data_IF_736571247274
#
_entry.id   IF_736571247274
#
_cell.length_a   1.000
_cell.length_b   1.000
_cell.length_c   1.000
_cell.angle_alpha   90.00
_cell.angle_beta   90.00
_cell.angle_gamma   90.00
#
_symmetry.space_group_name_H-M   'P 1'
#
loop_
_entity.id
_entity.type
_entity.pdbx_description
1 polymer ?
#
# COMPACT_ATOMS: atom_id res chain seq x y z
N UNK A 1 6.17 -15.13 12.48
CA UNK A 1 4.64 -14.62 12.07
C UNK A 1 4.32 -13.15 13.11
N UNK A 2 3.55 -12.69 12.78
CA UNK A 2 3.17 -11.59 12.87
C UNK A 2 1.54 -11.91 13.15
N UNK A 3 1.16 -11.53 14.98
CA UNK A 3 -0.11 -11.43 15.24
C UNK A 3 -0.71 -9.83 14.66
N UNK A 4 -1.06 -10.27 13.38
CA UNK A 4 -1.16 -8.34 12.26
C UNK A 4 -2.49 -8.31 11.48
N UNK A 5 -2.99 -9.90 11.43
CA UNK A 5 -3.94 -10.13 10.71
C UNK A 5 -5.28 -9.60 10.71
N UNK A 6 -6.13 -9.78 10.19
CA UNK A 6 -7.97 -9.36 10.05
C UNK A 6 -8.27 -10.25 10.91
N UNK A 7 -9.61 -11.11 10.55
CA UNK A 7 -10.18 -11.32 11.72
C UNK A 7 -10.58 -12.81 11.71
N UNK A 8 -10.61 -13.40 13.08
CA UNK A 8 -10.00 -14.94 13.31
C UNK A 8 -10.21 -16.00 12.13
N UNK A 9 -9.62 -16.52 11.60
CA UNK A 9 -9.32 -17.32 10.50
C UNK A 9 -8.31 -16.60 9.35
N UNK A 10 -7.92 -15.46 9.60
CA UNK A 10 -7.10 -14.76 8.32
C UNK A 10 -5.68 -15.67 8.43
N UNK A 11 -5.06 -15.71 7.58
CA UNK A 11 -3.79 -16.21 7.17
C UNK A 11 -3.28 -15.33 6.03
N UNK A 12 -2.52 -14.41 5.92
CA UNK A 12 -2.35 -13.22 5.10
C UNK A 12 -0.57 -13.27 4.84
N UNK A 13 -0.47 -13.50 3.51
CA UNK A 13 1.37 -13.28 3.14
C UNK A 13 1.12 -13.03 2.32
N UNK A 14 0.28 -12.44 1.41
CA UNK A 14 0.41 -11.19 0.49
C UNK A 14 0.19 -9.64 0.56
N UNK A 15 0.88 -8.59 0.16
CA UNK A 15 0.06 -7.50 0.46
C UNK A 15 0.47 -6.64 -0.70
N UNK A 16 0.21 -5.09 -0.66
CA UNK A 16 0.28 -4.03 -1.70
C UNK A 16 2.10 -3.94 -2.11
N UNK A 17 2.85 -4.00 -2.46
CA UNK A 17 3.77 -2.94 -3.20
C UNK A 17 3.25 -1.23 -3.11
N UNK A 18 4.05 -0.54 -2.69
CA UNK A 18 3.56 0.77 -2.27
C UNK A 18 4.76 1.63 -2.63
N UNK A 19 4.58 2.21 -3.17
CA UNK A 19 5.07 3.95 -3.17
C UNK A 19 4.48 5.13 -2.69
N UNK A 20 5.15 5.95 -2.43
CA UNK A 20 4.75 7.63 -2.51
C UNK A 20 5.29 8.23 -3.74
N UNK A 21 4.34 8.94 -3.83
CA UNK A 21 4.90 10.22 -4.82
C UNK A 21 4.41 11.50 -4.68
N UNK A 22 5.79 12.33 -4.79
CA UNK A 22 5.30 13.84 -4.22
C UNK A 22 5.92 14.27 -5.83
N UNK A 23 4.48 15.28 -5.73
CA UNK A 23 4.70 15.91 -7.41
C UNK A 23 4.72 17.86 -6.84
N UNK A 24 5.98 18.36 -7.79
CA UNK A 24 6.01 19.63 -7.00
C UNK A 24 5.51 20.78 -8.91
N UNK A 25 5.16 21.81 -8.74
CA UNK A 25 4.61 22.33 -9.77
C UNK A 25 4.70 23.98 -9.14
N UNK A 26 5.69 24.03 -10.27
CA UNK A 26 6.24 25.59 -10.31
C UNK A 26 5.30 26.43 -11.19
N UNK A 27 4.58 27.78 -10.81
CA UNK A 27 3.98 28.53 -11.14
C UNK A 27 5.10 29.97 -11.76
N UNK A 28 4.02 30.87 -12.41
CA UNK A 28 4.62 32.22 -12.39
C UNK A 28 3.53 33.08 -12.42
N UNK A 29 3.22 33.97 -11.27
CA UNK A 29 2.33 34.93 -10.84
C UNK A 29 2.87 36.34 -11.51
N UNK A 30 1.99 36.86 -11.79
CA UNK A 30 1.85 38.28 -12.61
C UNK A 30 0.35 39.20 -12.61
N UNK A 31 0.53 40.11 -12.47
CA UNK A 31 -0.48 40.99 -12.51
C UNK A 31 -1.77 40.51 -12.61
N UNK A 32 -3.24 40.26 -12.66
CA UNK A 32 -4.27 39.11 -13.37
C UNK A 32 -4.57 40.05 -14.59
N UNK A 33 -4.64 41.42 -14.62
CA UNK A 33 -5.27 42.20 -15.71
C UNK A 33 -3.93 42.11 -17.07
N UNK A 34 -2.91 41.55 -16.68
CA UNK A 34 -1.80 41.71 -18.06
C UNK A 34 -1.26 40.13 -18.02
N UNK A 35 -2.27 39.25 -17.31
CA UNK A 35 -1.42 37.65 -17.58
C UNK A 35 -1.38 37.32 -18.62
N UNK A 36 -2.21 36.97 -19.67
CA UNK A 36 -2.24 37.10 -21.22
C UNK A 36 -1.03 36.27 -21.60
N UNK A 37 -0.31 34.88 -21.74
CA UNK A 37 0.79 34.59 -22.27
C UNK A 37 2.01 34.70 -21.63
N UNK A 38 1.84 35.21 -20.26
CA UNK A 38 2.61 35.15 -18.81
C UNK A 38 2.45 34.49 -17.54
N UNK A 39 1.49 34.36 -17.02
CA UNK A 39 1.09 33.75 -16.01
C UNK A 39 1.21 32.13 -16.33
N UNK A 40 1.57 31.69 -15.39
CA UNK A 40 2.09 30.24 -15.37
C UNK A 40 0.73 30.18 -13.66
N UNK A 41 0.01 29.35 -14.43
CA UNK A 41 -1.03 29.08 -12.13
C UNK A 41 -0.58 27.69 -11.89
N UNK A 42 0.13 27.66 -11.19
CA UNK A 42 0.34 26.39 -10.35
C UNK A 42 -1.20 25.33 -9.58
N UNK A 43 -1.89 26.48 -9.60
CA UNK A 43 -2.89 25.38 -9.13
C UNK A 43 -3.62 25.01 -10.18
N UNK A 44 -3.83 25.87 -10.96
CA UNK A 44 -4.65 24.96 -11.78
C UNK A 44 -3.85 23.95 -12.69
N UNK A 45 -2.59 23.75 -12.80
CA UNK A 45 -1.80 22.76 -13.42
C UNK A 45 -1.90 21.39 -12.41
N UNK A 46 -1.74 21.92 -10.85
CA UNK A 46 -2.12 20.79 -10.01
C UNK A 46 -3.88 19.84 -10.33
N UNK A 47 -4.74 20.75 -10.61
CA UNK A 47 -6.09 20.19 -11.44
C UNK A 47 -5.86 19.07 -12.21
N UNK A 48 -5.08 19.68 -13.22
CA UNK A 48 -4.86 19.21 -14.45
C UNK A 48 -3.96 18.30 -14.40
N UNK A 49 -2.76 18.07 -13.80
CA UNK A 49 -2.15 16.41 -13.73
C UNK A 49 -3.30 15.83 -12.49
N UNK A 50 -3.90 16.42 -11.52
CA UNK A 50 -4.66 14.98 -11.34
C UNK A 50 -5.94 14.79 -11.81
N UNK A 51 -6.57 15.54 -13.35
CA UNK A 51 -7.47 14.89 -14.27
C UNK A 51 -6.50 14.23 -14.75
N UNK A 52 -5.24 14.12 -14.64
CA UNK A 52 -4.74 12.71 -15.31
C UNK A 52 -4.49 11.47 -15.05
N UNK A 53 -4.74 10.83 -14.29
CA UNK A 53 -5.21 10.37 -13.30
C UNK A 53 -6.06 9.42 -13.67
N UNK A 54 -6.31 8.14 -13.96
CA UNK A 54 -7.11 7.42 -13.99
C UNK A 54 -8.49 7.33 -12.80
N UNK A 55 -9.31 7.65 -12.85
CA UNK A 55 -10.83 7.93 -12.25
C UNK A 55 -11.29 6.74 -11.44
N UNK A 56 -11.00 5.81 -12.54
CA UNK A 56 -11.68 4.34 -12.08
C UNK A 56 -10.52 3.34 -11.19
N UNK A 57 -9.46 4.15 -11.06
CA UNK A 57 -7.93 3.45 -10.27
C UNK A 57 -7.65 4.29 -9.10
N UNK A 58 -9.02 4.86 -8.09
CA UNK A 58 -8.87 5.67 -6.94
C UNK A 58 -9.20 4.08 -5.65
N UNK A 59 -8.86 4.52 -4.32
CA UNK A 59 -9.28 3.62 -3.44
C UNK A 59 -11.10 3.11 -3.50
N UNK A 60 -11.51 4.54 -3.84
CA UNK A 60 -12.78 4.28 -3.99
C UNK A 60 -13.54 3.50 -5.19
N UNK A 61 -12.84 3.22 -5.86
CA UNK A 61 -13.12 2.24 -6.67
C UNK A 61 -12.84 1.11 -7.09
N UNK A 62 -11.65 0.50 -6.32
CA UNK A 62 -10.83 -1.12 -6.08
C UNK A 62 -11.11 -1.59 -5.32
N UNK A 63 -11.22 -3.00 -5.40
CA UNK A 63 -11.41 -4.05 -4.28
C UNK A 63 -10.43 -5.07 -5.09
N UNK A 64 -10.48 -5.76 -4.05
CA UNK A 64 -9.50 -7.00 -4.01
C UNK A 64 -8.28 -6.78 -4.55
N UNK A 65 -7.40 -7.34 -5.64
CA UNK A 65 -6.16 -7.32 -6.18
C UNK A 65 -6.07 -6.03 -6.87
N UNK A 66 -6.85 -5.69 -7.10
CA UNK A 66 -7.07 -4.30 -8.25
C UNK A 66 -5.88 -3.27 -7.19
N UNK A 67 -5.11 -2.14 -8.10
CA UNK A 67 -4.39 -1.16 -7.67
C UNK A 67 -5.18 0.00 -7.50
N UNK A 68 -4.03 0.89 -7.31
CA UNK A 68 -4.62 2.13 -7.17
C UNK A 68 -3.73 3.46 -6.82
N UNK A 69 -4.45 4.47 -7.55
CA UNK A 69 -3.63 5.78 -6.95
C UNK A 69 -4.06 6.69 -5.40
N UNK A 70 -3.92 7.20 -4.72
CA UNK A 70 -4.60 8.02 -3.84
C UNK A 70 -3.98 9.08 -3.65
N UNK A 71 -4.57 10.25 -3.95
CA UNK A 71 -4.37 11.54 -3.89
C UNK A 71 -4.60 12.28 -2.50
N UNK A 72 -3.81 12.33 -1.09
CA UNK A 72 -3.51 11.88 -0.07
C UNK A 72 -3.30 14.18 0.27
N UNK A 73 -3.32 14.34 -0.53
CA UNK A 73 -3.92 15.99 -0.68
C UNK A 73 -3.01 16.76 -1.41
N UNK A 74 -3.65 18.26 -1.74
CA UNK A 74 -3.34 19.48 -2.58
C UNK A 74 -2.60 20.19 -1.98
N UNK A 75 -1.66 20.88 -1.80
CA UNK A 75 -1.16 22.46 -1.38
C UNK A 75 -0.89 23.04 -2.36
N UNK A 76 -1.78 24.44 -2.74
CA UNK A 76 -1.62 25.24 -3.88
C UNK A 76 -1.70 26.74 -4.03
N UNK A 77 -0.68 27.42 -4.55
CA UNK A 77 -1.15 28.90 -4.85
C UNK A 77 -0.71 29.18 -6.57
N UNK A 78 -0.59 30.48 -6.93
CA UNK A 78 -0.03 30.84 -8.46
C UNK A 78 1.07 30.22 -8.60
N UNK A 79 1.97 30.30 -7.83
CA UNK A 79 3.33 30.35 -7.92
C UNK A 79 4.27 29.11 -7.44
N UNK A 80 3.08 28.54 -6.74
CA UNK A 80 3.50 26.70 -6.73
C UNK A 80 2.18 25.78 -6.27
N UNK A 81 2.19 24.29 -6.38
CA UNK A 81 1.54 23.59 -5.94
C UNK A 81 2.65 22.57 -5.90
N UNK A 82 1.78 21.39 -4.30
CA UNK A 82 2.45 20.09 -4.24
C UNK A 82 1.34 19.54 -4.14
N UNK A 83 1.43 18.03 -4.71
CA UNK A 83 0.78 16.88 -4.72
C UNK A 83 1.50 15.85 -4.10
N UNK A 84 0.50 15.17 -3.33
CA UNK A 84 0.92 13.73 -2.41
C UNK A 84 0.44 12.98 -2.45
N UNK A 85 0.86 11.97 -3.06
CA UNK A 85 0.11 10.55 -3.53
C UNK A 85 0.74 9.43 -2.91
N UNK A 86 0.12 8.36 -2.34
CA UNK A 86 0.45 6.81 -3.13
C UNK A 86 0.15 5.99 -3.74
N UNK A 87 0.69 5.47 -4.10
CA UNK A 87 0.70 4.39 -5.58
C UNK A 87 0.67 2.60 -4.78
N UNK A 88 -0.15 1.88 -5.27
CA UNK A 88 -0.61 0.74 -4.30
C UNK A 88 -1.27 -0.74 -5.49
N UNK A 89 -0.14 -1.94 -5.54
CA UNK A 89 -0.62 -2.77 -6.28
C UNK A 89 -0.34 -4.28 -5.80
N UNK A 90 -0.63 -5.18 -5.88
CA UNK A 90 0.11 -6.14 -5.67
C UNK A 90 0.93 -7.11 -6.44
N UNK A 91 0.85 -6.56 -7.57
CA UNK A 91 1.78 -7.16 -8.95
C UNK A 91 2.59 -5.98 -9.11
N UNK A 92 3.93 -6.40 -9.26
CA UNK A 92 5.02 -5.95 -8.79
C UNK A 92 5.11 -5.10 -11.11
N UNK A 93 4.76 -5.73 -11.59
CA UNK A 93 5.09 -5.32 -12.95
C UNK A 93 4.20 -4.09 -13.22
N UNK A 94 3.08 -4.07 -12.78
CA UNK A 94 1.87 -2.99 -12.43
C UNK A 94 1.94 -1.81 -11.54
N UNK A 95 2.74 -2.56 -10.67
CA UNK A 95 3.31 -1.34 -9.81
C UNK A 95 4.29 -0.66 -10.14
N UNK A 96 5.79 -1.16 -10.84
CA UNK A 96 6.35 -0.29 -11.42
C UNK A 96 5.77 0.64 -12.81
N UNK A 97 5.01 -0.08 -13.52
CA UNK A 97 3.96 0.53 -14.72
C UNK A 97 2.95 1.45 -13.70
N UNK A 98 2.84 1.62 -13.01
CA UNK A 98 1.70 3.02 -12.47
C UNK A 98 3.31 3.81 -11.90
N UNK A 99 4.08 3.51 -11.12
CA UNK A 99 5.51 4.25 -11.39
C UNK A 99 5.76 5.11 -12.55
N UNK A 100 6.10 4.37 -13.65
CA UNK A 100 6.16 4.85 -14.98
C UNK A 100 5.19 6.14 -15.49
N UNK A 101 3.88 5.65 -15.50
CA UNK A 101 2.89 6.15 -15.50
C UNK A 101 2.56 7.77 -14.88
N UNK A 102 3.37 7.81 -13.64
CA UNK A 102 3.15 9.47 -13.20
C UNK A 102 4.43 10.04 -13.53
N UNK A 103 5.30 9.42 -13.85
CA UNK A 103 6.63 9.89 -14.96
C UNK A 103 6.33 11.16 -16.12
N UNK A 104 5.14 9.91 -16.49
CA UNK A 104 4.85 10.03 -17.73
C UNK A 104 3.49 11.29 -17.83
N UNK A 105 2.67 11.55 -17.14
CA UNK A 105 2.37 12.26 -16.60
C UNK A 105 3.65 13.63 -16.57
N UNK A 106 4.33 13.90 -15.71
CA UNK A 106 5.11 14.74 -15.50
C UNK A 106 5.96 15.18 -16.73
N UNK A 107 6.20 14.13 -17.42
CA UNK A 107 6.99 14.60 -19.27
C UNK A 107 5.94 15.23 -19.96
N UNK A 108 4.48 14.67 -19.40
CA UNK A 108 3.64 15.70 -20.62
C UNK A 108 3.12 16.86 -20.20
N UNK A 109 3.01 16.83 -18.81
CA UNK A 109 3.05 18.63 -18.27
C UNK A 109 4.44 19.35 -18.83
N UNK A 110 4.88 18.65 -18.30
CA UNK A 110 6.75 19.57 -19.23
C UNK A 110 6.69 19.99 -20.70
N UNK A 111 6.23 18.85 -21.82
CA UNK A 111 6.53 19.56 -23.00
C UNK A 111 5.20 20.16 -23.26
N UNK A 112 4.29 20.81 -22.40
CA UNK A 112 3.28 22.05 -22.54
C UNK A 112 3.83 22.97 -22.14
N UNK A 113 4.41 23.06 -21.03
CA UNK A 113 4.24 24.07 -19.81
C UNK A 113 6.11 24.70 -20.05
N UNK A 114 6.74 23.35 -20.34
CA UNK A 114 7.88 24.36 -19.94
C UNK A 114 9.04 23.21 -19.25
N UNK A 115 10.22 22.76 -19.67
CA UNK A 115 10.99 21.83 -18.81
C UNK A 115 10.96 22.60 -16.93
N UNK A 116 10.92 21.20 -16.28
CA UNK A 116 11.23 21.57 -14.72
C UNK A 116 10.40 22.40 -14.29
N UNK A 117 8.82 22.86 -15.31
CA UNK A 117 7.55 23.49 -14.33
C UNK A 117 7.37 22.45 -13.65
N UNK A 118 7.04 20.75 -13.84
CA UNK A 118 7.11 19.84 -12.78
C UNK A 118 7.75 18.86 -12.43
N UNK A 119 7.98 18.39 -11.09
CA UNK A 119 9.05 17.47 -11.10
C UNK A 119 8.39 16.31 -10.13
N UNK A 120 8.59 15.43 -10.38
CA UNK A 120 7.94 13.78 -9.09
C UNK A 120 9.50 13.63 -8.54
N UNK A 121 9.00 13.22 -6.85
CA UNK A 121 9.64 12.66 -6.36
C UNK A 121 8.99 11.21 -6.06
N UNK A 122 9.24 9.88 -6.45
CA UNK A 122 9.09 9.17 -6.38
C UNK A 122 10.04 7.67 -5.55
N UNK A 123 9.17 6.94 -4.03
CA UNK A 123 10.07 6.40 -3.74
C UNK A 123 9.08 5.32 -2.84
N UNK A 124 9.73 3.92 -3.07
CA UNK A 124 9.39 2.63 -3.07
C UNK A 124 9.24 2.97 -1.32
N UNK A 125 8.06 2.10 -0.36
CA UNK A 125 7.66 2.05 1.38
C UNK A 125 8.04 1.12 1.38
N UNK A 126 7.46 -0.08 0.83
CA UNK A 126 7.81 -1.89 1.08
C UNK A 126 7.40 -2.86 -0.56
N UNK A 127 7.45 -3.81 -0.22
CA UNK A 127 7.07 -4.72 -1.24
C UNK A 127 6.32 -5.77 -0.71
N UNK A 128 5.56 -6.73 -1.78
CA UNK A 128 4.86 -7.72 -1.51
C UNK A 128 5.58 -8.60 -0.69
N UNK A 129 5.27 -9.20 0.66
CA UNK A 129 5.93 -10.23 1.22
C UNK A 129 5.71 -11.72 0.28
N UNK A 130 5.09 -11.72 -0.29
CA UNK A 130 5.45 -13.09 -1.19
C UNK A 130 5.90 -13.44 -1.89
N UNK A 131 6.76 -12.62 -2.68
CA UNK A 131 8.23 -12.99 -3.01
C UNK A 131 8.82 -13.18 -2.31
N UNK A 132 8.73 -13.54 -0.85
CA UNK A 132 9.96 -14.14 -0.06
C UNK A 132 9.04 -14.87 0.82
N UNK A 133 7.97 -15.28 0.90
CA UNK A 133 7.59 -16.43 1.39
C UNK A 133 7.16 -17.45 0.43
N UNK A 134 6.98 -17.40 -0.88
CA UNK A 134 7.13 -18.48 -1.70
C UNK A 134 7.59 -19.27 -2.10
N UNK A 135 9.21 -18.97 -1.82
CA UNK A 135 10.25 -19.97 -1.78
C UNK A 135 10.47 -20.47 -0.41
N UNK A 136 9.63 -20.67 0.60
CA UNK A 136 9.56 -20.96 2.29
C UNK A 136 7.92 -21.20 2.32
N UNK A 137 7.40 -21.76 1.48
CA UNK A 137 6.26 -22.06 2.14
C UNK A 137 5.78 -23.10 3.16
N UNK A 138 6.47 -23.79 3.51
CA UNK A 138 6.77 -24.63 4.92
C UNK A 138 6.02 -23.57 5.62
N UNK A 139 6.70 -22.25 5.82
CA UNK A 139 5.70 -21.98 7.17
C UNK A 139 4.18 -21.18 7.03
N UNK A 140 3.99 -21.38 5.64
CA UNK A 140 2.38 -21.36 5.47
C UNK A 140 1.92 -22.65 5.87
N UNK A 141 2.37 -23.78 5.21
CA UNK A 141 1.77 -25.26 5.95
C UNK A 141 2.10 -25.63 7.17
N UNK A 142 2.80 -25.14 8.39
CA UNK A 142 2.87 -25.19 9.52
C UNK A 142 1.57 -24.46 10.03
N UNK A 143 1.30 -22.89 9.69
CA UNK A 143 0.30 -21.73 10.12
C UNK A 143 -1.27 -22.87 9.53
N UNK A 144 -1.14 -23.03 8.65
CA UNK A 144 -2.68 -23.50 8.22
C UNK A 144 -2.84 -24.74 8.95
N UNK A 145 -1.76 -26.03 9.85
CA UNK A 145 -1.96 -27.01 10.22
C UNK A 145 -2.27 -26.76 11.75
N UNK A 146 -1.62 -25.57 12.34
CA UNK A 146 -1.87 -25.27 13.29
C UNK A 146 -3.39 -24.29 13.92
N UNK A 147 -3.65 -23.94 12.73
CA UNK A 147 -4.80 -23.04 12.83
C UNK A 147 -6.11 -24.73 12.85
N UNK A 148 -6.20 -25.45 12.14
CA UNK A 148 -6.81 -26.22 11.62
C UNK A 148 -6.78 -27.00 13.22
N UNK A 149 -5.73 -27.54 13.74
CA UNK A 149 -5.36 -28.25 14.78
C UNK A 149 -6.25 -27.41 16.28
N UNK A 150 -6.31 -25.95 16.25
CA UNK A 150 -6.76 -25.55 17.22
C UNK A 150 -8.47 -25.03 16.88
N UNK A 151 -8.82 -25.79 15.88
CA UNK A 151 -10.45 -25.40 15.90
C UNK A 151 -10.38 -24.39 15.06
N UNK A 152 -9.70 -23.11 14.38
CA UNK A 152 -9.72 -22.19 13.63
C UNK A 152 -9.93 -22.36 12.01
N UNK A 153 -10.99 -22.22 11.59
CA UNK A 153 -10.74 -22.44 10.15
C UNK A 153 -9.87 -21.65 9.19
N UNK A 154 -8.53 -21.83 8.68
CA UNK A 154 -8.15 -20.99 8.00
C UNK A 154 -8.68 -20.03 6.52
N UNK A 155 -8.54 -18.91 6.66
CA UNK A 155 -9.06 -18.55 5.21
C UNK A 155 -7.74 -17.26 4.71
N UNK A 156 -7.36 -17.38 3.64
CA UNK A 156 -6.12 -17.14 2.82
C UNK A 156 -6.79 -16.25 1.90
N UNK A 157 -6.55 -14.39 2.63
CA UNK A 157 -6.91 -13.41 2.01
C UNK A 157 -5.60 -12.78 2.02
N UNK A 158 -5.63 -11.67 0.82
CA UNK A 158 -4.28 -10.52 0.83
C UNK A 158 -4.80 -9.28 1.43
N UNK A 159 -3.53 -8.45 2.13
CA UNK A 159 -3.98 -7.50 2.60
C UNK A 159 -3.75 -6.01 1.90
N UNK A 160 -4.96 -5.17 2.07
CA UNK A 160 -5.21 -3.76 0.91
C UNK A 160 -3.48 -3.11 1.89
N UNK A 161 -2.74 -3.25 2.47
CA UNK A 161 -1.94 -2.14 3.55
C UNK A 161 -0.58 -2.75 3.14
N UNK A 162 0.43 -2.63 3.97
CA UNK A 162 1.72 -3.27 4.73
C UNK A 162 1.53 -3.37 6.02
N UNK A 163 2.55 -4.58 6.21
CA UNK A 163 2.79 -4.73 7.86
C UNK A 163 3.94 -5.40 8.83
N UNK A 164 4.41 -5.33 9.31
CA UNK A 164 5.45 -5.43 9.74
C UNK A 164 6.18 -6.49 9.38
N UNK A 165 5.51 -7.62 9.27
CA UNK A 165 5.53 -9.04 8.53
C UNK A 165 6.62 -8.88 6.90
N UNK A 166 6.13 -7.97 5.93
CA UNK A 166 6.64 -7.77 5.24
C UNK A 166 7.76 -7.33 5.14
N UNK A 167 8.22 -6.35 5.87
CA UNK A 167 9.15 -5.68 6.62
C UNK A 167 10.44 -6.97 6.96
N UNK A 168 10.05 -7.54 7.86
CA UNK A 168 10.59 -8.76 8.17
C UNK A 168 10.98 -9.69 7.22
N UNK A 169 9.99 -10.12 6.16
CA UNK A 169 10.59 -10.96 4.84
C UNK A 169 11.35 -10.23 4.20
N UNK A 170 11.46 -8.75 4.08
CA UNK A 170 12.55 -8.99 3.04
C UNK A 170 14.03 -8.05 3.55
N UNK A 171 13.66 -8.45 4.99
CA UNK A 171 15.17 -8.37 5.93
C UNK A 171 15.36 -10.13 5.98
N UNK A 172 15.25 -11.06 5.49
CA UNK A 172 15.17 -12.31 5.44
C UNK A 172 14.71 -13.52 6.50
N UNK A 173 13.57 -12.91 7.48
CA UNK A 173 12.62 -13.68 7.69
C UNK A 173 11.47 -13.32 7.06
N UNK A 174 11.02 -15.02 6.73
CA UNK A 174 9.25 -15.04 5.95
C UNK A 174 8.95 -14.92 7.40
N UNK A 175 7.94 -14.09 7.16
CA UNK A 175 6.96 -13.75 8.11
C UNK A 175 5.81 -13.21 7.84
N UNK A 176 4.67 -14.31 7.50
CA UNK A 176 3.46 -13.91 7.20
C UNK A 176 2.38 -13.93 8.31
N UNK A 177 1.18 -12.61 8.20
CA UNK A 177 0.44 -12.70 9.19
C UNK A 177 -0.55 -13.70 9.58
N UNK A 178 -0.75 -13.91 10.98
CA UNK A 178 -2.08 -14.71 11.45
C UNK A 178 -3.10 -13.95 12.09
N UNK A 179 -4.24 -13.98 12.43
CA UNK A 179 -4.97 -13.24 12.47
C UNK A 179 -5.28 -12.06 14.18
N UNK A 180 -5.26 -11.36 14.05
CA UNK A 180 -5.20 -10.69 15.62
C UNK A 180 -6.76 -10.98 15.83
N UNK A 181 -7.63 -11.11 15.42
CA UNK A 181 -9.18 -10.94 15.39
C UNK A 181 -9.72 -9.81 15.88
N UNK A 182 -8.94 -8.53 15.93
CA UNK A 182 -9.46 -7.30 16.23
C UNK A 182 -10.73 -6.61 15.06
N UNK A 183 -11.53 -5.77 15.65
CA UNK A 183 -12.48 -5.38 15.25
C UNK A 183 -12.51 -3.44 15.40
N UNK A 184 -12.88 -3.12 13.94
CA UNK A 184 -13.06 -1.46 14.28
C UNK A 184 -11.61 -0.43 13.84
N UNK A 185 -10.40 -1.01 13.79
CA UNK A 185 -8.84 -1.69 13.74
C UNK A 185 -9.05 0.17 12.89
N UNK A 186 -8.32 0.99 13.46
CA UNK A 186 -7.68 2.74 13.83
C UNK A 186 -9.21 3.17 14.06
N UNK A 187 -10.06 2.65 14.92
CA UNK A 187 -10.81 3.82 15.37
C UNK A 187 -10.89 4.14 16.62
N UNK A 188 -11.75 4.42 16.66
CA UNK A 188 -12.58 5.18 18.40
C UNK A 188 -13.09 3.72 18.88
N UNK A 189 -13.30 2.78 18.38
CA UNK A 189 -14.12 1.81 19.08
C UNK A 189 -13.62 0.75 18.61
N UNK A 190 -11.95 0.16 18.01
CA UNK A 190 -11.33 -0.95 18.43
C UNK A 190 -11.61 -1.51 19.84
N UNK A 191 -11.73 -2.87 19.53
CA UNK A 191 -11.91 -3.91 20.43
C UNK A 191 -11.60 -4.78 19.92
N UNK A 192 -10.70 -6.28 20.67
CA UNK A 192 -10.71 -7.44 20.59
C UNK A 192 -11.54 -8.41 21.62
N UNK A 193 -12.57 -9.65 21.05
CA UNK A 193 -12.53 -10.42 21.72
C UNK A 193 -12.00 -11.24 22.95
N UNK A 194 -11.97 -11.88 24.18
CA UNK A 194 -11.35 -12.86 25.01
C UNK A 194 -11.17 -13.72 24.19
N UNK A 195 -12.50 -14.41 23.76
CA UNK A 195 -12.70 -15.39 23.22
C UNK A 195 -11.37 -15.20 22.22
N UNK A 196 -11.37 -14.33 20.79
CA UNK A 196 -10.43 -14.79 19.67
C UNK A 196 -8.88 -14.58 20.24
N UNK A 197 -8.97 -13.70 21.32
CA UNK A 197 -7.28 -13.97 22.06
C UNK A 197 -6.63 -15.09 22.58
N UNK A 198 -7.95 -15.86 23.07
CA UNK A 198 -7.66 -17.57 23.68
C UNK A 198 -7.23 -18.13 22.04
N UNK A 199 -8.04 -18.13 21.24
CA UNK A 199 -7.62 -18.59 19.86
C UNK A 199 -6.14 -18.61 19.26
N UNK A 200 -5.75 -17.44 19.43
CA UNK A 200 -4.67 -16.37 18.99
C UNK A 200 -3.64 -17.35 19.90
N UNK A 201 -3.60 -17.83 20.76
CA UNK A 201 -2.82 -18.67 21.99
C UNK A 201 -2.47 -19.48 21.70
N UNK A 202 -3.95 -20.17 21.61
CA UNK A 202 -3.87 -21.60 20.96
C UNK A 202 -3.43 -22.08 19.73
N UNK A 203 -3.34 -20.92 18.50
CA UNK A 203 -2.51 -21.14 17.59
C UNK A 203 -0.98 -20.93 17.80
N UNK A 204 -0.67 -20.04 18.36
CA UNK A 204 0.93 -19.55 18.50
C UNK A 204 1.23 -20.98 19.20
N UNK A 205 0.80 -21.55 20.27
CA UNK A 205 1.19 -22.98 20.91
C UNK A 205 1.67 -23.81 20.31
N UNK A 206 0.28 -24.03 19.06
CA UNK A 206 0.28 -25.68 18.26
C UNK A 206 1.35 -24.71 17.05
N UNK A 207 1.16 -23.73 16.67
CA UNK A 207 2.85 -23.27 15.56
C UNK A 207 4.09 -23.89 16.41
N UNK A 208 4.19 -23.75 17.79
CA UNK A 208 5.18 -23.71 17.81
C UNK A 208 5.82 -25.56 18.08
N UNK A 209 4.20 -26.20 18.46
CA UNK A 209 4.66 -27.94 18.22
C UNK A 209 5.33 -28.11 17.34
N UNK A 210 3.89 -27.52 16.58
CA UNK A 210 4.10 -28.34 14.48
C UNK A 210 6.23 -27.96 14.04
N UNK A 211 6.49 -26.98 14.63
CA UNK A 211 7.86 -26.37 14.11
C UNK A 211 8.91 -27.32 14.77
N UNK A 212 8.54 -27.81 16.07
CA UNK A 212 9.22 -28.83 16.55
C UNK A 212 9.47 -29.96 15.48
N UNK A 213 7.67 -30.43 15.28
CA UNK A 213 8.12 -31.75 14.39
C UNK A 213 8.39 -31.98 13.02
N UNK A 214 8.92 -30.24 12.13
CA UNK A 214 9.45 -29.89 10.98
C UNK A 214 11.27 -30.35 11.35
N UNK A 215 11.78 -30.41 12.84
CA UNK A 215 12.98 -29.84 12.56
C UNK A 215 13.23 -31.26 13.03
N UNK A 216 12.84 -32.23 13.45
CA UNK A 216 13.28 -33.83 13.34
C UNK A 216 13.16 -34.53 12.16
#
# INVERSE_FOLDING_TARGET
YTIDGGDLGDLEYENFNAAAAKIHIKGVSVHTGYAKGKMINASRLAVEFQNMIPEAETPEQTEGYQGFYHLLGIESRCEEAKLSYIIRDHDRQKFEARKDFIEDCVKKMNEKYGEGTVTAEIYDQYYNMKEKIDPNMHVIDIVLRAMQESGVPPRVEPIRGGTDGAQLSFKGLPCPNIFAGGVNFHGPHEFVSVQVMQKVVDTIVKIAEITEEYND
#
